data_IF_841825854069
#
_entry.id   IF_841825854069
#
_cell.length_a   1.000
_cell.length_b   1.000
_cell.length_c   1.000
_cell.angle_alpha   90.00
_cell.angle_beta   90.00
_cell.angle_gamma   90.00
#
_symmetry.space_group_name_H-M   'P 1'
#
loop_
_entity.id
_entity.type
_entity.pdbx_description
1 polymer ?
#
# COMPACT_ATOMS: atom_id res chain seq x y z
N UNK A 1 6.27 5.14 1.78
CA UNK A 1 5.64 6.52 2.09
C UNK A 1 6.15 7.33 1.30
N UNK A 2 5.17 8.55 0.49
CA UNK A 2 6.40 9.54 -0.19
C UNK A 2 6.19 10.77 0.64
N UNK A 3 5.26 11.16 1.77
CA UNK A 3 5.66 12.52 2.63
C UNK A 3 6.32 12.22 3.83
N UNK A 4 6.55 13.26 4.69
CA UNK A 4 7.00 13.44 5.79
C UNK A 4 5.83 12.97 6.77
N UNK A 5 4.52 13.34 6.24
CA UNK A 5 3.44 13.52 7.11
C UNK A 5 2.74 12.42 7.39
N UNK A 6 2.87 11.76 5.83
CA UNK A 6 2.38 10.06 5.92
C UNK A 6 3.41 8.56 6.87
N UNK A 7 4.51 9.18 6.72
CA UNK A 7 5.32 8.60 7.67
C UNK A 7 5.11 8.35 9.27
N UNK A 8 4.99 10.13 9.49
CA UNK A 8 4.61 10.60 10.20
C UNK A 8 3.45 9.36 11.09
N UNK A 9 2.59 9.75 10.58
CA UNK A 9 1.45 8.68 11.19
C UNK A 9 1.17 7.52 11.07
N UNK A 10 2.59 6.98 10.08
CA UNK A 10 2.78 5.29 9.80
C UNK A 10 3.17 4.73 11.54
N UNK A 11 4.09 5.90 11.28
CA UNK A 11 4.94 5.67 12.71
C UNK A 11 4.36 5.51 14.07
N UNK A 12 2.84 6.25 14.63
CA UNK A 12 2.35 6.61 15.07
C UNK A 12 1.33 5.17 15.66
N UNK A 13 1.26 4.29 14.38
CA UNK A 13 0.54 3.34 14.89
C UNK A 13 1.83 2.33 15.13
N UNK A 14 3.10 2.26 15.07
CA UNK A 14 4.20 1.22 15.09
C UNK A 14 4.64 0.81 13.75
N UNK A 15 4.28 2.04 12.47
CA UNK A 15 4.84 1.00 11.18
C UNK A 15 6.04 1.68 10.97
N UNK A 16 7.12 1.11 10.57
CA UNK A 16 8.00 1.78 10.11
C UNK A 16 8.04 2.47 8.62
N UNK A 17 8.25 3.36 8.47
CA UNK A 17 7.90 4.28 6.95
C UNK A 17 9.08 4.40 6.49
N UNK A 18 9.43 4.36 5.68
CA UNK A 18 10.68 4.39 4.61
C UNK A 18 10.20 5.30 3.64
N UNK A 19 11.13 5.97 3.32
CA UNK A 19 10.67 6.84 2.35
C UNK A 19 11.51 6.60 0.58
N UNK A 20 10.37 6.10 -0.11
CA UNK A 20 10.84 5.30 -1.20
C UNK A 20 11.72 6.13 -2.63
N UNK A 21 11.92 8.27 -2.14
CA UNK A 21 12.38 8.74 -2.93
C UNK A 21 14.01 8.32 -2.63
N UNK A 22 14.17 8.10 -1.61
CA UNK A 22 15.68 7.66 -1.18
C UNK A 22 16.31 6.71 -2.05
N UNK A 23 15.58 5.69 -2.72
CA UNK A 23 15.92 4.34 -3.59
C UNK A 23 15.18 4.84 -4.79
N UNK A 24 15.29 5.96 -5.80
CA UNK A 24 15.10 6.28 -6.87
C UNK A 24 13.64 5.67 -7.29
N UNK A 25 12.80 5.23 -6.77
CA UNK A 25 11.38 4.79 -6.83
C UNK A 25 11.89 3.07 -8.09
N UNK A 26 13.42 3.01 -7.13
CA UNK A 26 13.64 1.34 -7.47
C UNK A 26 14.06 0.71 -9.14
N UNK A 27 14.63 2.48 -9.69
CA UNK A 27 14.96 2.21 -10.90
C UNK A 27 16.36 1.26 -11.75
N UNK A 28 16.92 1.08 -10.54
CA UNK A 28 18.30 0.37 -11.08
C UNK A 28 18.72 -0.51 -9.89
N UNK A 29 19.25 -1.34 -10.29
CA UNK A 29 19.31 -2.64 -9.51
C UNK A 29 20.43 -1.78 -7.78
N UNK A 30 21.19 -0.87 -8.03
CA UNK A 30 21.50 -0.96 -6.79
C UNK A 30 20.81 0.42 -6.00
N UNK A 31 19.62 1.07 -6.56
CA UNK A 31 18.58 1.35 -5.83
C UNK A 31 17.75 -0.03 -4.85
N UNK A 32 17.59 -0.83 -5.91
CA UNK A 32 16.97 -2.19 -5.51
C UNK A 32 17.57 -2.88 -3.62
N UNK A 33 19.59 -2.67 -4.16
CA UNK A 33 20.05 -3.24 -3.13
C UNK A 33 20.23 -2.53 -2.14
N UNK A 34 20.50 -0.69 -2.30
CA UNK A 34 19.93 -0.18 -1.30
C UNK A 34 18.79 -0.51 -0.47
N UNK A 35 17.59 -0.85 -0.73
CA UNK A 35 16.78 -0.67 -0.23
C UNK A 35 16.44 -2.08 0.63
N UNK A 36 17.09 -3.20 -0.04
CA UNK A 36 17.03 -4.48 0.28
C UNK A 36 18.18 -4.54 1.72
N UNK A 37 19.54 -3.59 1.67
CA UNK A 37 20.55 -3.74 2.92
C UNK A 37 19.14 -2.78 4.08
N UNK A 38 18.44 -2.04 3.80
CA UNK A 38 17.51 -0.78 4.82
C UNK A 38 16.42 -2.46 5.31
N UNK A 39 15.73 -2.67 4.08
CA UNK A 39 14.88 -3.89 5.00
C UNK A 39 16.06 -5.09 5.58
N UNK A 40 17.10 -5.54 5.51
CA UNK A 40 17.65 -6.68 6.71
C UNK A 40 18.87 -5.53 7.66
N UNK A 41 18.60 -4.34 8.02
CA UNK A 41 18.83 -3.50 8.97
C UNK A 41 17.71 -3.72 9.76
N UNK A 42 16.27 -2.98 9.41
CA UNK A 42 15.34 -3.04 9.97
C UNK A 42 14.86 -4.40 10.71
N UNK A 43 15.04 -5.66 10.31
CA UNK A 43 14.82 -7.11 10.36
C UNK A 43 15.54 -7.69 11.01
N UNK A 44 16.54 -7.30 11.58
CA UNK A 44 17.74 -7.68 12.23
C UNK A 44 18.41 -8.77 11.30
N UNK A 45 18.54 -8.51 9.84
CA UNK A 45 18.80 -9.56 8.81
C UNK A 45 17.63 -10.57 8.09
N UNK A 46 16.71 -10.94 9.20
CA UNK A 46 15.49 -11.76 8.20
C UNK A 46 15.06 -11.43 7.49
N UNK A 47 14.96 -10.04 7.08
CA UNK A 47 13.91 -9.59 5.60
C UNK A 47 12.40 -9.90 5.81
N UNK A 48 11.47 -9.56 4.97
CA UNK A 48 10.40 -9.70 4.63
C UNK A 48 9.68 -10.99 4.68
N UNK A 49 8.41 -11.47 5.28
CA UNK A 49 8.19 -12.71 5.76
C UNK A 49 6.71 -12.78 4.67
N UNK A 50 6.02 -11.50 4.67
CA UNK A 50 5.01 -10.86 3.87
C UNK A 50 5.04 -9.85 3.46
N UNK A 51 4.81 -9.47 1.97
CA UNK A 51 4.92 -8.10 1.49
C UNK A 51 3.75 -8.09 0.60
N UNK A 52 3.19 -7.14 0.46
CA UNK A 52 1.69 -6.56 0.11
C UNK A 52 2.18 -6.02 -0.66
N UNK A 53 1.49 -5.71 -2.42
CA UNK A 53 1.94 -4.68 -3.18
C UNK A 53 0.46 -4.32 -3.84
N UNK A 54 0.00 -3.11 -4.50
CA UNK A 54 -0.63 -2.89 -4.42
C UNK A 54 -0.52 -1.68 -5.91
N UNK A 55 0.92 -2.07 -6.57
CA UNK A 55 1.59 -0.92 -7.48
C UNK A 55 1.90 -1.54 -8.68
N UNK A 56 2.32 -3.12 -8.53
CA UNK A 56 3.43 -3.31 -9.66
C UNK A 56 4.63 -2.80 -10.03
N UNK A 57 4.90 -3.52 -11.00
CA UNK A 57 6.24 -2.71 -11.74
C UNK A 57 7.57 -2.91 -10.43
N UNK A 58 8.30 -1.94 -11.00
CA UNK A 58 9.72 -1.72 -10.05
C UNK A 58 9.20 -1.60 -8.74
N UNK A 59 8.34 -1.26 -8.13
CA UNK A 59 7.69 -1.51 -6.51
C UNK A 59 8.10 -2.96 -6.24
N UNK A 60 7.41 -3.81 -6.94
CA UNK A 60 6.94 -5.42 -7.09
C UNK A 60 8.24 -5.75 -6.65
N UNK A 61 9.09 -5.45 -7.95
CA UNK A 61 10.32 -6.40 -8.04
C UNK A 61 11.27 -6.06 -7.12
N UNK A 62 11.27 -4.70 -6.51
CA UNK A 62 11.83 -4.15 -4.89
C UNK A 62 11.34 -5.12 -3.72
N UNK A 63 9.89 -5.42 -3.79
CA UNK A 63 9.18 -6.40 -2.35
C UNK A 63 9.30 -7.73 -2.59
N UNK A 64 10.00 -8.13 -4.06
CA UNK A 64 10.45 -9.68 -4.02
C UNK A 64 11.76 -9.60 -3.78
N UNK A 65 12.61 -8.75 -3.81
CA UNK A 65 14.28 -8.75 -3.70
C UNK A 65 14.67 -8.53 -1.95
N UNK A 66 13.38 -7.71 -1.51
CA UNK A 66 13.18 -7.95 0.18
C UNK A 66 13.48 -9.07 0.48
N UNK A 67 12.39 -10.07 -0.36
CA UNK A 67 11.56 -11.40 0.37
C UNK A 67 12.52 -12.06 1.39
N UNK A 68 12.66 -12.79 2.39
CA UNK A 68 12.79 -13.93 3.52
C UNK A 68 12.66 -15.15 2.55
N UNK A 69 13.17 -16.04 2.73
CA UNK A 69 13.06 -17.35 2.82
C UNK A 69 11.41 -17.95 3.04
N UNK A 70 10.66 -18.36 2.14
CA UNK A 70 9.00 -18.82 2.40
C UNK A 70 8.40 -17.87 2.45
N UNK A 71 8.70 -16.55 1.50
CA UNK A 71 7.87 -15.83 1.76
C UNK A 71 6.64 -15.78 1.15
N UNK A 72 5.89 -15.23 1.24
CA UNK A 72 4.45 -14.91 0.96
C UNK A 72 4.54 -13.55 0.22
N UNK A 73 4.34 -13.20 -1.36
CA UNK A 73 4.35 -11.75 -1.94
C UNK A 73 2.95 -12.29 -2.59
N UNK A 74 2.04 -10.79 -2.08
CA UNK A 74 0.79 -10.36 -2.48
C UNK A 74 0.50 -9.10 -3.04
N UNK A 75 0.18 -9.72 -4.32
CA UNK A 75 -0.05 -8.08 -5.55
C UNK A 75 -1.54 -7.84 -5.73
N UNK A 76 -1.75 -7.19 -5.51
CA UNK A 76 -3.84 -6.90 -5.85
C UNK A 76 -4.13 -5.59 -6.95
N UNK A 77 -2.65 -5.04 -7.25
CA UNK A 77 -2.98 -3.89 -7.90
C UNK A 77 -1.72 -3.85 -9.42
N UNK A 78 -2.02 -2.62 -10.65
CA UNK A 78 -1.19 -2.89 -11.50
C UNK A 78 -1.25 -1.30 -11.75
N UNK A 79 -0.98 -0.46 -10.74
CA UNK A 79 -0.81 0.96 -10.80
C UNK A 79 0.27 1.41 -11.90
N UNK A 80 1.28 1.00 -11.64
CA UNK A 80 2.35 1.79 -11.96
C UNK A 80 3.04 0.88 -13.74
N UNK A 81 3.06 -0.42 -13.59
CA UNK A 81 3.41 -1.37 -14.64
C UNK A 81 2.33 -3.03 -14.65
N UNK A 82 2.70 -3.33 -15.38
CA UNK A 82 1.66 -4.87 -15.86
C UNK A 82 3.22 -5.42 -15.55
N UNK A 83 4.13 -5.41 -16.05
CA UNK A 83 5.06 -5.94 -16.40
C UNK A 83 6.26 -5.73 -14.98
N UNK A 84 6.84 -7.08 -14.31
CA UNK A 84 7.50 -6.94 -13.43
C UNK A 84 8.81 -7.91 -13.29
N UNK A 85 10.06 -7.40 -12.83
CA UNK A 85 11.08 -8.05 -13.41
C UNK A 85 11.92 -8.21 -12.49
N UNK A 86 12.36 -9.49 -12.48
CA UNK A 86 13.01 -10.30 -10.68
C UNK A 86 14.05 -11.22 -11.20
N UNK A 87 14.55 -11.27 -10.09
CA UNK A 87 15.74 -12.49 -10.05
C UNK A 87 15.25 -14.06 -10.17
N UNK A 88 14.50 -14.87 -11.65
CA UNK A 88 13.55 -16.07 -11.19
C UNK A 88 14.77 -17.11 -9.71
N UNK A 89 15.98 -17.04 -10.33
CA UNK A 89 16.89 -17.62 -9.47
C UNK A 89 16.88 -17.18 -8.02
N UNK A 90 17.31 -16.49 -7.91
CA UNK A 90 16.67 -16.04 -6.31
C UNK A 90 15.30 -16.16 -5.55
N UNK A 91 14.29 -16.27 -6.30
CA UNK A 91 13.27 -16.59 -5.67
C UNK A 91 13.24 -17.75 -5.64
N UNK A 92 13.56 -19.01 -6.54
CA UNK A 92 13.48 -20.62 -6.35
C UNK A 92 14.33 -20.49 -5.26
N UNK A 93 15.61 -20.29 -4.75
CA UNK A 93 16.77 -20.37 -3.57
C UNK A 93 15.73 -19.80 -2.63
N UNK A 94 15.55 -18.69 -2.29
CA UNK A 94 14.42 -18.12 -0.97
C UNK A 94 13.01 -19.37 -1.20
N UNK A 95 12.64 -20.03 -2.11
CA UNK A 95 11.22 -20.75 -1.96
C UNK A 95 10.45 -19.41 -1.94
N UNK A 96 10.00 -18.27 -2.83
CA UNK A 96 9.20 -17.38 -2.92
C UNK A 96 7.81 -17.86 -3.00
N UNK A 97 6.80 -17.75 -2.43
CA UNK A 97 5.43 -17.89 -3.39
C UNK A 97 5.26 -16.28 -3.65
N UNK A 98 4.53 -16.25 -5.25
CA UNK A 98 3.81 -15.56 -5.45
C UNK A 98 2.26 -15.43 -5.91
N UNK A 99 1.36 -14.94 -5.06
CA UNK A 99 0.32 -14.88 -5.30
C UNK A 99 -0.81 -13.38 -5.87
N UNK A 100 -1.48 -13.48 -6.97
CA UNK A 100 -2.09 -12.52 -7.29
C UNK A 100 -3.58 -12.04 -7.26
N UNK A 101 -4.06 -11.46 -6.70
CA UNK A 101 -5.57 -11.48 -6.46
C UNK A 101 -5.88 -9.76 -7.06
N UNK A 102 -7.46 -10.11 -7.87
CA UNK A 102 -7.88 -9.09 -9.00
C UNK A 102 -8.94 -8.79 -8.00
N UNK A 103 -10.15 -9.42 -7.61
CA UNK A 103 -11.38 -8.97 -6.91
C UNK A 103 -11.75 -9.89 -5.85
N UNK A 104 -12.10 -9.33 -4.75
CA UNK A 104 -12.84 -10.23 -3.44
C UNK A 104 -13.73 -10.81 -3.91
N UNK A 105 -14.05 -11.92 -3.63
CA UNK A 105 -15.72 -12.60 -3.33
C UNK A 105 -16.58 -11.66 -2.47
N UNK A 106 -17.98 -11.99 -3.01
CA UNK A 106 -19.00 -11.35 -1.66
C UNK A 106 -18.92 -11.47 -0.57
N UNK A 107 -18.26 -13.23 0.00
CA UNK A 107 -18.31 -13.43 0.98
C UNK A 107 -17.35 -12.76 1.87
N UNK A 108 -15.97 -13.00 1.25
CA UNK A 108 -14.89 -12.19 1.49
C UNK A 108 -15.23 -10.91 1.69
N UNK A 109 -16.02 -9.70 0.85
CA UNK A 109 -16.27 -8.56 1.46
C UNK A 109 -17.41 -8.45 2.76
N UNK A 110 -17.79 -9.26 2.64
CA UNK A 110 -18.90 -9.36 4.03
C UNK A 110 -17.85 -9.69 5.51
N UNK A 111 -16.91 -10.69 4.88
CA UNK A 111 -16.23 -11.19 5.95
C UNK A 111 -15.16 -10.13 6.49
N UNK A 112 -14.50 -9.17 5.33
CA UNK A 112 -13.78 -7.86 5.95
C UNK A 112 -14.93 -7.03 6.61
N UNK A 113 -15.99 -6.79 6.32
CA UNK A 113 -17.08 -5.96 6.93
C UNK A 113 -17.01 -5.51 8.51
N UNK A 114 -17.20 -7.15 8.74
CA UNK A 114 -17.25 -7.68 9.78
C UNK A 114 -16.30 -7.57 11.23
N UNK A 115 -14.98 -6.90 10.37
CA UNK A 115 -13.33 -6.98 10.53
C UNK A 115 -13.39 -5.11 11.01
N UNK A 116 -14.35 -4.68 10.68
CA UNK A 116 -14.51 -3.16 10.72
C UNK A 116 -14.40 -2.65 12.10
N UNK A 117 -13.87 -1.77 12.35
CA UNK A 117 -13.50 -0.87 14.26
C UNK A 117 -12.69 -2.24 14.32
N UNK A 118 -12.85 -3.02 14.63
CA UNK A 118 -12.15 -3.84 16.05
C UNK A 118 -10.88 -4.31 15.32
N UNK A 119 -10.46 -5.21 13.90
CA UNK A 119 -9.21 -5.05 13.14
C UNK A 119 -8.71 -4.34 12.37
N UNK A 120 -9.49 -3.54 11.38
CA UNK A 120 -9.13 -2.23 10.93
C UNK A 120 -10.59 -0.81 10.81
N UNK A 121 -9.35 0.02 10.52
CA UNK A 121 -10.29 1.12 9.71
C UNK A 121 -9.92 2.05 9.40
N UNK A 122 -10.30 1.74 7.55
CA UNK A 122 -9.64 2.64 6.80
C UNK A 122 -9.70 4.49 7.33
N UNK A 123 -8.36 5.19 7.24
CA UNK A 123 -8.16 6.31 7.31
C UNK A 123 -9.32 7.09 6.28
N UNK A 124 -9.96 7.66 6.62
CA UNK A 124 -10.65 8.64 5.69
C UNK A 124 -9.99 10.27 5.58
N UNK A 125 -9.81 11.06 4.75
CA UNK A 125 -9.24 12.31 4.42
C UNK A 125 -9.95 13.28 5.53
N UNK A 126 -9.05 13.92 5.45
CA UNK A 126 -9.62 15.24 6.84
C UNK A 126 -10.92 15.94 6.26
N UNK A 127 -11.27 16.28 4.88
CA UNK A 127 -12.09 17.02 4.25
C UNK A 127 -13.19 16.10 3.35
N UNK A 128 -14.25 16.78 3.80
CA UNK A 128 -15.43 15.72 2.94
C UNK A 128 -15.80 16.62 1.72
N UNK A 129 -15.52 16.49 0.66
CA UNK A 129 -15.63 17.10 -0.59
C UNK A 129 -17.20 17.40 -0.66
N UNK A 130 -17.54 18.66 -1.38
CA UNK A 130 -18.80 19.23 -2.08
C UNK A 130 -19.12 17.66 -3.19
N UNK A 131 -19.77 17.91 -3.53
CA UNK A 131 -20.18 17.16 -5.24
C UNK A 131 -19.47 17.90 -5.82
N UNK A 132 -19.74 19.42 -6.11
CA UNK A 132 -19.16 20.19 -7.09
C UNK A 132 -17.92 20.50 -7.04
N UNK A 133 -16.95 19.78 -5.82
CA UNK A 133 -15.65 19.37 -5.54
C UNK A 133 -15.14 18.59 -6.48
N UNK A 134 -15.74 17.56 -6.65
CA UNK A 134 -15.28 16.57 -7.50
C UNK A 134 -13.85 16.40 -8.22
N UNK A 135 -13.89 17.67 -9.39
CA UNK A 135 -12.86 17.91 -10.10
C UNK A 135 -11.57 18.41 -9.17
N UNK A 136 -11.48 19.44 -8.28
CA UNK A 136 -10.87 19.32 -7.33
C UNK A 136 -10.02 17.95 -6.34
N UNK A 137 -11.37 17.47 -5.98
CA UNK A 137 -10.66 15.82 -4.90
C UNK A 137 -10.10 15.19 -6.08
N UNK A 138 -10.31 15.04 -7.53
CA UNK A 138 -8.99 14.02 -8.41
C UNK A 138 -8.02 14.86 -8.17
N UNK A 139 -7.75 15.81 -9.13
CA UNK A 139 -6.48 16.46 -8.71
C UNK A 139 -5.46 16.46 -7.69
N UNK A 140 -6.01 16.65 -6.53
CA UNK A 140 -5.46 16.54 -4.82
C UNK A 140 -4.80 14.96 -4.78
N UNK A 141 -6.16 14.43 -5.70
CA UNK A 141 -5.58 12.55 -5.60
C UNK A 141 -4.13 12.40 -6.68
N UNK A 142 -4.80 13.02 -7.88
CA UNK A 142 -3.68 12.94 -8.67
C UNK A 142 -2.01 13.47 -8.60
N UNK A 143 -1.85 14.80 -7.52
CA UNK A 143 -0.98 15.38 -7.09
C UNK A 143 -0.57 14.47 -5.61
N UNK A 144 -1.13 13.34 -5.46
CA UNK A 144 -1.18 12.45 -4.08
C UNK A 144 -0.83 13.34 -2.62
N UNK A 145 -1.52 14.31 -2.95
CA UNK A 145 -1.83 15.36 -1.27
C UNK A 145 -3.15 14.76 -0.29
N UNK A 146 -4.03 14.28 -0.76
CA UNK A 146 -4.80 13.80 0.27
C UNK A 146 -4.08 12.68 1.04
N UNK A 147 -4.51 12.45 2.18
CA UNK A 147 -3.97 11.30 3.25
C UNK A 147 -5.37 10.75 3.42
N UNK A 148 -5.26 9.21 3.14
CA UNK A 148 -6.66 8.82 3.53
C UNK A 148 -7.24 8.50 1.67
N UNK A 149 -8.76 8.11 2.31
CA UNK A 149 -9.70 7.77 1.46
C UNK A 149 -10.27 9.17 1.34
N UNK A 150 -10.82 9.54 0.10
CA UNK A 150 -11.35 11.05 0.01
C UNK A 150 -13.13 10.51 -0.06
N UNK A 151 -13.52 11.15 0.84
CA UNK A 151 -15.51 10.90 0.77
C UNK A 151 -15.89 12.42 -0.42
N UNK A 152 -16.74 12.20 -1.07
CA UNK A 152 -17.42 13.31 -1.80
C UNK A 152 -19.04 12.75 -1.20
N UNK A 153 -19.18 14.11 -0.58
CA UNK A 153 -20.60 14.14 -0.28
C UNK A 153 -21.94 14.69 -1.80
N UNK A 154 -22.55 13.00 -2.03
CA UNK A 154 -23.29 13.36 -2.94
C UNK A 154 -25.20 13.72 -3.09
N UNK A 155 -25.64 13.48 -1.74
CA UNK A 155 -26.46 13.81 -1.04
C UNK A 155 -26.23 15.20 0.00
N UNK A 156 -27.57 16.08 -0.24
CA UNK A 156 -27.25 17.30 0.85
C UNK A 156 -27.77 16.57 2.16
N UNK A 157 -29.12 16.26 2.29
CA UNK A 157 -29.15 15.25 3.66
C UNK A 157 -28.36 13.86 3.92
N UNK A 158 -27.42 13.80 4.89
CA UNK A 158 -26.54 12.78 5.21
C UNK A 158 -27.78 11.67 6.11
N UNK A 159 -28.32 10.40 6.02
CA UNK A 159 -28.66 10.08 7.14
C UNK A 159 -28.20 10.10 8.46
N UNK A 160 -28.87 10.02 9.65
CA UNK A 160 -27.90 9.89 10.78
C UNK A 160 -27.22 8.65 11.11
N UNK A 161 -27.63 7.69 10.56
CA UNK A 161 -26.97 6.41 10.72
C UNK A 161 -25.39 7.00 10.15
N UNK A 162 -25.49 7.21 9.23
CA UNK A 162 -24.34 7.51 8.11
C UNK A 162 -22.95 8.57 9.56
N UNK A 163 -23.89 9.42 9.20
CA UNK A 163 -23.12 10.75 10.00
C UNK A 163 -21.99 10.08 11.19
N UNK A 164 -22.85 9.09 12.15
CA UNK A 164 -21.91 8.46 13.04
C UNK A 164 -20.68 7.81 12.45
N UNK A 165 -20.87 7.76 11.40
CA UNK A 165 -19.46 6.50 10.65
C UNK A 165 -18.16 7.55 10.57
N UNK A 166 -18.26 9.10 10.41
CA UNK A 166 -17.48 9.50 9.93
C UNK A 166 -16.89 10.16 11.33
#
# INVERSE_FOLDING_TARGET
SGTPERRAALEKLGIVGIDQKRFNRFKTKDDVKAFTNECKKLTGGEQMHIVADMLRGPVFGAGLAVAARCNVNVSAGWQLSQVVEYNSTLMSVKQVTIDHTHYETVDGCWAATELYGNVFKPTVHKEIYAFEDLPRSFQEMQQNVQTGIPIVRVAKDMPASVQSLL
#
